data_IF_352666934442
#
_entry.id   IF_352666934442
#
_cell.length_a   1.000
_cell.length_b   1.000
_cell.length_c   1.000
_cell.angle_alpha   90.00
_cell.angle_beta   90.00
_cell.angle_gamma   90.00
#
_symmetry.space_group_name_H-M   'P 1'
#
loop_
_entity.id
_entity.type
_entity.pdbx_description
1 polymer ?
#
# COMPACT_ATOMS: atom_id res chain seq x y z
N UNK A 1 -13.52 -0.31 -9.36
CA UNK A 1 -11.94 0.05 -8.35
C UNK A 1 -10.61 0.67 -8.35
N UNK A 2 -10.49 0.98 -7.37
CA UNK A 2 -8.82 1.73 -7.81
C UNK A 2 -7.97 0.68 -7.39
N UNK A 3 -6.70 0.02 -8.05
CA UNK A 3 -6.17 -0.78 -7.13
C UNK A 3 -4.76 -0.79 -8.01
N UNK A 4 -3.43 -1.01 -7.58
CA UNK A 4 -2.06 -0.75 -8.01
C UNK A 4 -1.25 -1.82 -7.62
N UNK A 5 -0.28 -2.45 -8.07
CA UNK A 5 0.72 -3.39 -7.74
C UNK A 5 1.83 -2.13 -7.67
N UNK A 6 2.78 -1.97 -7.03
CA UNK A 6 3.10 -1.26 -6.40
C UNK A 6 4.70 -2.02 -6.58
N UNK A 7 5.96 -1.51 -6.74
CA UNK A 7 7.73 -2.16 -6.52
C UNK A 7 7.59 -1.61 -5.57
N UNK A 8 8.24 -2.41 -4.30
CA UNK A 8 8.82 -2.32 -3.00
C UNK A 8 10.10 -1.94 -3.05
N UNK A 9 10.04 -1.55 -1.53
CA UNK A 9 11.65 -0.57 -1.52
C UNK A 9 12.49 -1.85 -0.93
N UNK A 10 11.77 -3.11 -0.87
CA UNK A 10 13.19 -4.08 0.15
C UNK A 10 12.30 -5.72 -1.01
N UNK A 11 13.09 -7.02 -0.72
CA UNK A 11 12.20 -8.01 -1.17
C UNK A 11 11.04 -8.70 -0.89
N UNK A 12 10.40 -8.60 -1.35
CA UNK A 12 9.06 -9.81 -0.66
C UNK A 12 9.56 -11.00 0.33
N UNK A 13 9.10 -11.00 1.36
CA UNK A 13 9.21 -12.01 2.21
C UNK A 13 8.61 -13.14 1.66
N UNK A 14 9.18 -14.56 1.83
CA UNK A 14 8.24 -15.75 1.72
C UNK A 14 7.17 -15.99 2.66
N UNK A 15 6.88 -15.09 3.76
CA UNK A 15 5.71 -15.24 4.75
C UNK A 15 4.85 -13.94 4.08
N UNK A 16 5.19 -13.12 3.83
CA UNK A 16 3.75 -11.98 3.22
C UNK A 16 3.52 -13.08 1.76
N UNK A 17 4.71 -13.57 0.91
CA UNK A 17 4.26 -13.63 -0.40
C UNK A 17 3.16 -15.00 -0.05
N UNK A 18 3.34 -15.65 0.60
CA UNK A 18 2.46 -16.79 1.31
C UNK A 18 0.99 -16.87 1.19
N UNK A 19 1.02 -15.05 1.76
CA UNK A 19 -0.47 -14.50 1.97
C UNK A 19 -1.40 -13.69 1.10
N UNK A 20 -0.45 -13.22 0.30
CA UNK A 20 -0.74 -12.42 -0.31
C UNK A 20 -0.66 -12.76 -2.19
N UNK A 21 0.08 -13.80 -2.80
CA UNK A 21 0.21 -14.51 -3.21
C UNK A 21 1.12 -13.45 -4.78
N UNK A 22 1.59 -12.41 -4.15
CA UNK A 22 2.16 -11.61 -5.15
C UNK A 22 3.72 -11.77 -5.53
N UNK A 23 3.91 -11.94 -6.65
CA UNK A 23 5.83 -12.45 -6.59
C UNK A 23 6.41 -11.12 -6.90
N UNK A 24 7.78 -11.14 -7.30
CA UNK A 24 8.92 -10.14 -7.25
C UNK A 24 8.78 -9.58 -9.11
N UNK A 25 8.26 -10.89 -9.93
CA UNK A 25 7.94 -10.87 -11.66
C UNK A 25 6.91 -9.57 -11.22
N UNK A 26 5.95 -9.92 -10.34
CA UNK A 26 4.44 -8.77 -10.71
C UNK A 26 4.75 -7.85 -10.45
N UNK A 27 5.48 -7.37 -9.24
CA UNK A 27 6.01 -6.07 -9.08
C UNK A 27 7.23 -5.73 -9.98
N UNK A 28 7.53 -5.97 -11.03
CA UNK A 28 8.59 -5.71 -11.80
C UNK A 28 8.34 -4.94 -12.67
N UNK A 29 8.80 -3.20 -13.25
CA UNK A 29 8.46 -2.24 -14.11
C UNK A 29 7.50 -1.44 -13.05
N UNK A 30 7.31 -2.17 -11.98
CA UNK A 30 5.72 -1.01 -11.25
C UNK A 30 6.60 0.22 -10.53
N UNK A 31 5.30 0.75 -10.94
CA UNK A 31 5.60 2.14 -10.23
C UNK A 31 6.43 2.19 -8.37
N UNK A 32 7.09 3.32 -7.91
CA UNK A 32 6.88 2.91 -6.26
C UNK A 32 5.87 3.61 -5.43
N UNK A 33 6.08 3.31 -4.34
CA UNK A 33 4.70 3.90 -3.80
C UNK A 33 4.91 5.54 -3.66
N UNK A 34 5.75 6.03 -3.76
CA UNK A 34 5.69 7.53 -3.87
C UNK A 34 5.34 8.48 -4.80
N UNK A 35 4.78 7.41 -6.01
CA UNK A 35 4.55 8.21 -7.31
C UNK A 35 3.53 7.98 -7.52
N UNK A 36 2.55 6.83 -7.22
CA UNK A 36 1.40 6.09 -7.20
C UNK A 36 0.19 6.65 -6.18
N UNK A 37 0.73 6.78 -4.81
CA UNK A 37 0.04 7.20 -3.47
C UNK A 37 -1.32 8.28 -3.39
N UNK A 38 -0.61 9.20 -4.69
CA UNK A 38 -1.03 10.97 -5.04
C UNK A 38 -2.72 10.18 -5.06
N UNK A 39 -2.83 9.15 -6.72
CA UNK A 39 -3.91 8.87 -6.98
C UNK A 39 -5.11 8.55 -5.47
N UNK A 40 -4.50 8.01 -4.21
CA UNK A 40 -5.35 7.79 -3.47
C UNK A 40 -5.62 9.06 -2.43
N UNK A 41 -4.44 9.94 -2.25
CA UNK A 41 -4.59 10.84 -1.43
C UNK A 41 -6.13 12.01 -1.95
N UNK A 42 -6.07 12.82 -1.39
CA UNK A 42 -7.54 14.21 -1.23
C UNK A 42 -8.77 13.57 -0.27
N UNK A 43 -9.07 12.20 0.20
CA UNK A 43 -10.13 12.07 1.07
C UNK A 43 -10.10 12.64 2.56
N UNK A 44 -10.82 13.14 2.99
CA UNK A 44 -11.05 13.61 4.06
C UNK A 44 -10.76 12.57 5.48
N UNK A 45 -11.19 11.40 4.66
CA UNK A 45 -11.31 10.32 5.77
C UNK A 45 -10.61 8.53 4.88
N UNK A 46 -9.92 8.00 5.64
CA UNK A 46 -9.36 6.93 5.33
C UNK A 46 -9.88 5.52 6.18
N UNK A 47 -10.38 4.81 5.70
CA UNK A 47 -11.26 3.87 6.77
C UNK A 47 -10.00 2.75 6.31
N UNK A 48 -9.33 1.77 7.18
CA UNK A 48 -8.94 0.40 7.11
C UNK A 48 -9.30 -0.52 8.67
N UNK A 49 -9.06 -1.74 8.39
CA UNK A 49 -9.13 -3.06 9.40
C UNK A 49 -7.63 -3.08 9.70
N UNK A 50 -7.45 -2.76 11.57
CA UNK A 50 -6.00 -1.98 11.80
C UNK A 50 -5.50 -1.29 10.73
N UNK A 51 -5.86 0.15 11.28
CA UNK A 51 -5.97 1.27 10.11
C UNK A 51 -4.08 1.91 11.07
N UNK A 52 -3.36 1.55 12.04
CA UNK A 52 -1.98 1.39 12.73
C UNK A 52 -1.04 0.66 11.52
N UNK A 53 -1.22 -0.44 11.00
CA UNK A 53 -0.41 -0.94 10.14
C UNK A 53 -0.48 -0.21 8.72
N UNK A 54 -1.59 0.31 8.07
CA UNK A 54 -1.59 0.68 7.10
C UNK A 54 -0.35 2.17 7.00
N UNK A 55 -1.08 3.13 8.08
CA UNK A 55 -0.95 4.62 8.19
C UNK A 55 0.95 4.28 8.59
N UNK A 56 1.65 3.37 9.45
CA UNK A 56 2.76 3.16 9.64
C UNK A 56 3.61 2.40 8.23
N UNK A 57 3.47 1.88 7.12
CA UNK A 57 3.62 1.88 6.04
C UNK A 57 3.88 2.43 4.99
N UNK A 58 2.37 3.24 4.66
CA UNK A 58 2.01 3.84 3.67
C UNK A 58 2.92 5.26 4.17
N UNK A 59 3.14 6.11 2.78
CA UNK A 59 3.28 7.64 2.78
C UNK A 59 1.90 8.32 3.57
N UNK A 60 2.59 9.94 4.05
CA UNK A 60 1.24 10.47 4.72
C UNK A 60 0.31 10.99 3.86
N UNK A 61 -1.11 10.86 4.29
CA UNK A 61 -2.22 10.43 3.56
C UNK A 61 -3.24 11.83 3.64
N UNK A 62 -2.56 12.62 4.58
CA UNK A 62 -3.20 13.87 5.01
C UNK A 62 -4.67 14.13 4.80
N UNK A 63 -5.10 12.72 5.71
CA UNK A 63 -6.42 12.45 6.11
C UNK A 63 -7.39 11.95 7.80
N UNK A 64 -8.20 11.85 8.57
CA UNK A 64 -8.08 11.11 9.32
C UNK A 64 -8.65 9.88 9.18
N UNK A 65 -8.15 8.87 10.18
CA UNK A 65 -7.86 7.48 9.93
C UNK A 65 -9.23 6.77 10.92
N UNK A 66 -9.57 5.81 10.40
CA UNK A 66 -11.08 5.26 10.99
C UNK A 66 -10.10 3.90 11.24
N UNK A 67 -10.50 3.13 11.92
CA UNK A 67 -10.05 1.53 12.07
C UNK A 67 -11.22 1.04 12.52
N UNK A 68 -11.39 -0.26 11.22
CA UNK A 68 -12.66 -1.06 12.17
C UNK A 68 -12.10 -2.45 12.50
#
# INVERSE_FOLDING_TARGET
PMSDLISPDRPISLDAMAIHHITEQMVEGKPRIAVAIGRYQGSPYYVAHNAAFDRGVLPEMNGAWICT
#
